data_IF_730591150537
#
_entry.id   IF_730591150537
#
_cell.length_a   1.000
_cell.length_b   1.000
_cell.length_c   1.000
_cell.angle_alpha   90.00
_cell.angle_beta   90.00
_cell.angle_gamma   90.00
#
_symmetry.space_group_name_H-M   'P 1'
#
loop_
_entity.id
_entity.type
_entity.pdbx_description
1 polymer ?
#
# COMPACT_ATOMS: atom_id res chain seq x y z
N UNK A 1 -9.75 -4.69 -33.31
CA UNK A 1 -8.93 -3.93 -33.06
C UNK A 1 -8.52 -3.77 -31.87
N UNK A 2 -7.75 -5.28 -31.10
CA UNK A 2 -7.41 -4.82 -29.78
C UNK A 2 -5.78 -4.57 -29.44
N UNK A 3 -6.15 -3.25 -29.00
CA UNK A 3 -4.79 -2.32 -28.41
C UNK A 3 -3.90 -3.19 -27.80
N UNK A 4 -2.64 -3.66 -28.45
CA UNK A 4 -1.60 -4.65 -27.56
C UNK A 4 -1.67 -3.29 -26.12
N UNK A 5 -2.10 -3.58 -25.18
CA UNK A 5 -1.80 -3.28 -23.52
C UNK A 5 -0.36 -3.44 -23.48
N UNK A 6 0.65 -2.61 -23.78
CA UNK A 6 1.94 -2.57 -23.61
C UNK A 6 1.57 -2.73 -21.63
N UNK A 7 2.58 -4.09 -21.50
CA UNK A 7 2.66 -4.52 -19.98
C UNK A 7 4.07 -3.77 -19.54
N UNK A 8 3.97 -2.77 -19.09
CA UNK A 8 5.02 -1.86 -18.50
C UNK A 8 5.83 -2.71 -17.57
N UNK A 9 7.03 -2.53 -17.61
CA UNK A 9 7.98 -3.85 -17.15
C UNK A 9 7.67 -3.97 -15.63
N UNK A 10 7.40 -5.22 -15.32
CA UNK A 10 7.24 -5.25 -13.59
C UNK A 10 8.86 -5.31 -12.92
N UNK A 11 8.78 -4.10 -12.11
CA UNK A 11 9.99 -4.00 -11.29
C UNK A 11 10.26 -5.60 -10.97
N UNK A 12 12.10 -5.53 -11.11
CA UNK A 12 12.52 -6.45 -11.03
C UNK A 12 12.87 -6.86 -9.84
N UNK A 13 12.59 -6.59 -8.89
CA UNK A 13 12.82 -6.81 -7.26
C UNK A 13 11.39 -5.89 -6.56
N UNK A 14 10.93 -6.81 -5.53
CA UNK A 14 9.82 -6.24 -4.89
C UNK A 14 9.57 -6.46 -3.32
N UNK A 15 9.49 -5.47 -2.85
CA UNK A 15 9.65 -5.56 -1.39
C UNK A 15 7.99 -4.91 -0.61
N UNK A 16 7.95 -6.02 0.09
CA UNK A 16 6.31 -6.32 0.87
C UNK A 16 6.73 -6.24 2.43
N UNK A 17 6.16 -5.36 3.43
CA UNK A 17 6.06 -5.05 4.89
C UNK A 17 4.57 -5.54 4.97
N UNK A 18 4.51 -6.20 6.03
CA UNK A 18 2.97 -6.27 6.75
C UNK A 18 3.39 -5.73 8.08
N UNK A 19 2.27 -5.03 9.06
CA UNK A 19 2.64 -3.93 9.83
C UNK A 19 1.18 -4.94 11.10
N UNK A 20 1.26 -5.33 11.80
CA UNK A 20 -0.13 -5.50 12.78
C UNK A 20 0.08 -5.10 13.99
N UNK A 21 -0.45 -4.12 14.95
CA UNK A 21 -0.46 -3.70 15.80
C UNK A 21 -1.97 -3.39 16.23
N UNK A 22 -2.51 -2.90 17.78
CA UNK A 22 -3.26 -3.11 18.50
C UNK A 22 -3.65 -1.22 17.89
N UNK A 23 -5.18 -0.77 17.78
CA UNK A 23 -5.18 0.16 18.11
C UNK A 23 -6.29 0.71 19.10
N UNK A 24 -6.73 2.03 19.56
CA UNK A 24 -7.86 2.47 20.38
C UNK A 24 -9.17 2.46 19.73
N UNK A 25 -8.90 3.15 18.38
CA UNK A 25 -10.42 3.12 17.36
C UNK A 25 -9.69 3.49 16.23
N UNK A 26 -10.66 3.76 14.81
CA UNK A 26 -10.40 3.66 13.37
C UNK A 26 -9.72 4.99 13.43
N UNK A 27 -9.66 5.89 14.14
CA UNK A 27 -9.01 6.94 13.61
C UNK A 27 -7.32 7.20 13.67
N UNK A 28 -7.22 6.51 15.08
CA UNK A 28 -5.34 6.17 15.13
C UNK A 28 -5.10 5.47 13.82
N UNK A 29 -5.94 4.42 13.34
CA UNK A 29 -5.29 3.45 12.05
C UNK A 29 -5.42 4.59 10.83
N UNK A 30 -6.38 5.41 10.64
CA UNK A 30 -6.17 6.49 9.43
C UNK A 30 -5.19 7.25 9.75
N UNK A 31 -5.12 8.03 11.06
CA UNK A 31 -3.59 8.63 11.05
C UNK A 31 -2.35 8.19 10.79
N UNK A 32 -2.32 6.53 11.23
CA UNK A 32 -0.88 6.16 10.50
C UNK A 32 -0.55 5.70 9.12
N UNK A 33 -2.16 5.04 8.63
CA UNK A 33 -2.46 5.11 6.88
C UNK A 33 -1.43 6.31 5.92
N UNK A 34 -2.11 7.27 6.43
CA UNK A 34 -1.74 8.66 6.15
C UNK A 34 -0.08 8.75 6.28
N UNK A 35 0.27 8.63 6.89
CA UNK A 35 2.54 8.56 7.56
C UNK A 35 2.28 8.02 6.43
N UNK A 36 2.20 6.72 6.48
CA UNK A 36 2.97 5.57 5.70
C UNK A 36 2.69 6.32 3.84
N UNK A 37 1.36 6.19 3.89
CA UNK A 37 1.12 7.08 2.47
C UNK A 37 1.95 7.94 1.77
N UNK A 38 2.49 9.25 3.08
CA UNK A 38 2.76 10.35 2.73
C UNK A 38 4.20 9.68 2.96
N UNK A 39 4.97 8.94 3.14
CA UNK A 39 6.41 8.02 3.31
C UNK A 39 6.78 7.11 1.80
N UNK A 40 5.70 6.85 0.91
CA UNK A 40 5.67 6.27 -0.31
C UNK A 40 5.16 6.68 -1.45
N UNK A 41 4.65 8.11 -1.36
CA UNK A 41 4.02 8.77 -2.39
C UNK A 41 5.00 8.95 -3.95
N UNK A 42 5.87 8.72 -3.16
CA UNK A 42 6.96 8.82 -4.58
C UNK A 42 7.43 7.45 -4.97
N UNK A 43 6.93 6.72 -4.84
CA UNK A 43 7.10 5.14 -5.07
C UNK A 43 5.94 4.59 -6.38
N UNK A 44 6.51 4.79 -7.34
CA UNK A 44 5.98 3.99 -8.11
C UNK A 44 6.22 3.04 -9.28
N UNK A 45 5.66 1.14 -9.76
CA UNK A 45 4.40 1.02 -9.42
C UNK A 45 4.39 1.26 -7.81
N UNK A 46 3.11 2.05 -6.96
CA UNK A 46 2.86 1.13 -5.81
C UNK A 46 1.47 0.58 -5.49
N UNK A 47 1.68 -1.03 -4.69
CA UNK A 47 0.79 -1.66 -4.22
C UNK A 47 0.81 -1.88 -3.14
N UNK A 48 0.32 -1.66 -2.16
CA UNK A 48 0.23 -2.11 -0.76
C UNK A 48 -1.46 -2.37 -0.25
N UNK A 49 -1.60 -3.66 1.00
CA UNK A 49 -2.65 -3.45 1.53
C UNK A 49 -2.96 -2.78 2.66
N UNK A 50 -4.06 -2.29 3.24
CA UNK A 50 -4.65 -1.60 4.19
C UNK A 50 -6.03 -2.44 4.73
N UNK A 51 -5.53 -2.84 5.71
CA UNK A 51 -7.00 -3.56 6.62
C UNK A 51 -7.33 -3.34 8.26
N UNK A 52 -8.22 -2.89 8.68
CA UNK A 52 -8.57 -2.50 10.04
C UNK A 52 -9.58 -3.68 10.24
N UNK A 53 -9.16 -5.15 11.02
CA UNK A 53 -9.35 -6.27 11.65
C UNK A 53 -10.00 -5.78 13.05
N UNK A 54 -11.58 -6.40 13.49
CA UNK A 54 -12.22 -5.97 14.98
C UNK A 54 -11.58 -7.61 15.40
N UNK A 55 -11.01 -7.89 16.93
CA UNK A 55 -10.62 -8.72 17.02
C UNK A 55 -11.92 -9.23 18.35
#
# INVERSE_FOLDING_TARGET
MEVPQQQQPMPKKSCMITIMFGIEDDKKALDIKEVIDNAVKDIDPKRYTFQISET
#
